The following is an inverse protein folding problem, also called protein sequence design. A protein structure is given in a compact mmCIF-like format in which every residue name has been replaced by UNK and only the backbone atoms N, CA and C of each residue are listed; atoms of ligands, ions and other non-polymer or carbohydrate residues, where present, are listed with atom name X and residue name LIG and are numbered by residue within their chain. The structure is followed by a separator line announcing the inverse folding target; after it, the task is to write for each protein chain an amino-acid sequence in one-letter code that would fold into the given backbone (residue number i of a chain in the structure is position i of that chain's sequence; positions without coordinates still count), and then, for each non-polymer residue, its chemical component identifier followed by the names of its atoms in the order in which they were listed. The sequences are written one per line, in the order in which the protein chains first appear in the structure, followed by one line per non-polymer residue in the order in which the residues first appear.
data_IF_828599193799
#
_entry.id   IF_828599193799
#
_cell.length_a   1.000
_cell.length_b   1.000
_cell.length_c   1.000
_cell.angle_alpha   90.00
_cell.angle_beta   90.00
_cell.angle_gamma   90.00
#
_symmetry.space_group_name_H-M   'P 1'
#
loop_
_entity.id
_entity.type
_entity.pdbx_description
1 polymer ?
#
# COMPACT_ATOMS: atom_id res chain seq x y z
N UNK A 1 22.15 -9.09 18.75
CA UNK A 1 21.79 -8.48 17.13
C UNK A 1 20.32 -7.63 17.93
N UNK A 2 20.36 -6.47 17.41
CA UNK A 2 19.13 -5.68 17.52
C UNK A 2 17.72 -5.88 16.57
N UNK A 3 16.57 -6.20 16.87
CA UNK A 3 15.73 -6.24 15.62
C UNK A 3 14.44 -5.57 15.76
N UNK A 4 13.52 -4.89 15.22
CA UNK A 4 12.27 -4.19 15.25
C UNK A 4 11.45 -4.46 14.15
N UNK A 5 10.01 -4.60 14.18
CA UNK A 5 9.27 -4.88 13.27
C UNK A 5 8.59 -3.56 13.04
N UNK A 6 9.05 -3.31 11.53
CA UNK A 6 8.19 -1.88 10.65
C UNK A 6 6.70 -2.52 9.89
N UNK A 7 6.51 -3.23 10.03
CA UNK A 7 5.27 -3.70 9.55
C UNK A 7 4.37 -4.84 9.85
N UNK A 8 3.69 -4.30 10.45
CA UNK A 8 2.66 -5.21 11.78
C UNK A 8 1.00 -4.84 11.65
N UNK A 9 0.80 -5.85 11.55
CA UNK A 9 -1.32 -5.86 11.88
C UNK A 9 -1.75 -5.94 13.30
N UNK A 10 -2.54 -4.95 13.59
CA UNK A 10 -3.01 -5.09 14.98
C UNK A 10 -4.42 -5.68 14.53
N UNK A 11 -4.77 -5.70 15.56
CA UNK A 11 -6.96 -6.27 15.62
C UNK A 11 -7.57 -4.86 15.18
N UNK A 12 -6.69 -3.79 14.80
CA UNK A 12 -7.23 -2.69 14.29
C UNK A 12 -7.56 -2.46 12.41
N UNK A 13 -6.44 -4.08 12.12
CA UNK A 13 -6.82 -4.14 10.83
C UNK A 13 -8.02 -5.23 10.88
N UNK A 14 -8.77 -4.33 10.06
CA UNK A 14 -10.37 -5.36 11.10
C UNK A 14 -10.81 -6.54 10.17
N UNK A 15 -10.85 -7.70 10.37
CA UNK A 15 -10.87 -8.98 9.23
C UNK A 15 -9.88 -9.63 9.28
N UNK A 16 -8.67 -9.17 9.41
CA UNK A 16 -6.99 -9.92 9.21
C UNK A 16 -6.40 -10.06 10.49
N UNK A 17 -6.31 -8.46 11.07
CA UNK A 17 -4.88 -8.48 12.20
C UNK A 17 -5.70 -9.21 13.14
N UNK A 18 -5.00 -9.70 13.98
CA UNK A 18 -5.52 -10.55 15.12
C UNK A 18 -4.61 -10.14 16.41
N UNK A 19 -3.51 -9.41 16.41
CA UNK A 19 -3.19 -9.44 17.41
C UNK A 19 -3.47 -8.11 18.38
N UNK A 20 -3.27 -8.50 19.25
CA UNK A 20 -4.08 -7.14 20.45
C UNK A 20 -2.91 -6.09 20.49
N UNK A 21 -3.30 -5.20 20.34
CA UNK A 21 -1.56 -3.79 20.59
C UNK A 21 -1.28 -4.03 22.06
N UNK A 22 -1.80 -4.39 23.20
CA UNK A 22 -1.21 -4.57 24.26
C UNK A 22 -0.38 -5.52 24.35
N UNK A 23 -0.68 -6.93 23.79
CA UNK A 23 0.13 -7.96 23.52
C UNK A 23 1.55 -8.33 22.89
N UNK A 24 1.16 -7.30 21.96
CA UNK A 24 2.34 -6.65 20.93
C UNK A 24 3.43 -5.81 21.29
N UNK A 25 2.84 -4.90 22.39
CA UNK A 25 4.00 -3.97 23.06
C UNK A 25 4.71 -4.74 23.89
N UNK A 26 3.96 -5.75 24.67
CA UNK A 26 4.51 -6.60 25.73
C UNK A 26 5.48 -7.82 25.44
N UNK A 27 5.25 -8.33 23.84
CA UNK A 27 6.01 -9.26 23.83
C UNK A 27 6.85 -8.20 22.72
N UNK A 28 6.66 -7.42 22.23
CA UNK A 28 8.18 -6.52 21.81
C UNK A 28 9.20 -5.94 23.24
N UNK A 29 8.64 -5.71 24.35
CA UNK A 29 9.23 -5.44 25.27
C UNK A 29 10.13 -6.83 25.74
N UNK A 30 9.33 -7.34 26.01
CA UNK A 30 10.00 -9.50 26.48
C UNK A 30 11.05 -9.77 25.62
N UNK A 31 11.09 -9.32 24.08
CA UNK A 31 11.71 -9.86 23.30
C UNK A 31 13.32 -8.34 22.98
N UNK A 32 12.93 -7.67 24.11
CA UNK A 32 14.12 -6.54 23.44
C UNK A 32 14.43 -5.43 23.20
N UNK A 33 13.00 -4.95 22.51
CA UNK A 33 12.85 -4.14 21.13
C UNK A 33 12.92 -3.40 22.17
N UNK A 34 13.32 -2.07 21.46
CA UNK A 34 13.55 -0.77 22.05
C UNK A 34 12.36 0.06 20.78
N UNK A 35 11.67 -0.74 20.02
CA UNK A 35 10.88 0.43 19.21
C UNK A 35 10.24 -0.71 18.60
N UNK A 36 8.75 -0.44 18.14
CA UNK A 36 7.71 -1.44 17.73
C UNK A 36 7.21 -0.32 15.87
N UNK A 37 6.98 -0.82 15.53
CA UNK A 37 5.94 -0.26 14.92
C UNK A 37 4.08 -0.93 14.34
N UNK A 38 3.16 -0.25 13.93
CA UNK A 38 1.76 -0.73 13.67
C UNK A 38 1.65 0.25 12.36
N UNK A 39 1.15 -0.99 11.30
CA UNK A 39 0.84 -0.44 10.06
C UNK A 39 -0.33 -1.07 9.55
N UNK A 40 -2.04 -0.82 10.49
CA UNK A 40 -3.06 -1.43 10.18
C UNK A 40 -3.47 -0.96 8.53
N UNK A 41 -4.21 -2.00 8.48
CA UNK A 41 -4.91 -1.74 6.54
C UNK A 41 -5.89 -0.31 6.65
N UNK A 42 -5.66 0.50 5.65
CA UNK A 42 -6.37 1.64 5.69
C UNK A 42 -7.13 2.55 6.63
N UNK A 43 -6.26 2.52 7.55
CA UNK A 43 -7.01 3.38 8.32
C UNK A 43 -5.55 3.21 9.84
N UNK A 44 -5.98 4.50 10.96
CA UNK A 44 -5.12 4.72 11.92
C UNK A 44 -5.63 4.73 13.17
N UNK A 45 -6.80 3.41 13.43
CA UNK A 45 -7.82 3.20 14.60
C UNK A 45 -7.40 2.89 15.84
N UNK A 46 -6.25 2.05 15.57
CA UNK A 46 -5.47 1.97 16.64
C UNK A 46 -4.05 2.76 16.89
N UNK A 47 -3.69 3.91 16.25
CA UNK A 47 -2.88 4.69 16.08
C UNK A 47 -2.60 5.05 18.25
N UNK A 48 -3.78 5.70 18.50
CA UNK A 48 -3.73 6.63 19.67
C UNK A 48 -3.10 5.42 20.81
N UNK A 49 -4.22 4.22 20.57
CA UNK A 49 -3.73 3.10 22.10
C UNK A 49 -2.62 2.57 21.63
N UNK A 50 -2.20 2.38 20.85
CA UNK A 50 -0.61 2.10 20.33
C UNK A 50 0.60 2.79 20.88
N UNK A 51 0.22 4.12 20.55
CA UNK A 51 1.41 5.01 21.22
C UNK A 51 1.15 4.94 22.60
N UNK A 52 0.35 5.40 23.00
CA UNK A 52 -0.21 5.42 25.01
C UNK A 52 0.57 3.95 25.00
N UNK A 53 0.46 2.67 24.59
CA UNK A 53 0.66 1.26 25.16
C UNK A 53 2.40 1.44 25.06
N UNK A 54 3.12 2.13 23.68
CA UNK A 54 4.42 1.67 23.69
C UNK A 54 4.97 2.76 24.77
N UNK A 55 4.26 3.67 25.17
CA UNK A 55 4.89 5.13 26.04
C UNK A 55 5.24 4.16 27.44
N UNK A 56 4.02 4.02 27.82
CA UNK A 56 4.26 3.00 28.81
C UNK A 56 4.85 1.76 29.44
N UNK A 57 4.97 1.50 28.28
CA UNK A 57 6.16 0.23 28.30
C UNK A 57 7.24 0.69 28.08
N UNK A 58 8.02 1.99 27.57
CA UNK A 58 9.23 2.74 27.29
C UNK A 58 9.86 2.31 25.76
N UNK A 59 8.89 1.40 24.87
CA UNK A 59 8.65 1.25 23.68
C UNK A 59 8.87 2.49 22.99
N UNK A 60 9.58 3.16 22.15
CA UNK A 60 9.52 3.90 20.81
C UNK A 60 8.65 3.68 20.08
N UNK A 61 7.28 4.29 20.07
CA UNK A 61 6.51 3.72 18.52
C UNK A 61 6.43 4.38 17.42
N UNK A 62 6.12 3.62 16.43
CA UNK A 62 6.23 4.01 14.98
C UNK A 62 5.06 3.76 14.11
N UNK A 63 4.45 4.70 13.96
CA UNK A 63 3.05 4.91 13.41
C UNK A 63 3.29 5.20 12.14
N UNK A 64 2.49 3.94 11.63
CA UNK A 64 2.56 4.24 9.70
C UNK A 64 0.99 3.67 9.59
N UNK A 65 0.73 3.12 8.15
CA UNK A 65 -0.10 2.30 7.34
C UNK A 65 -0.05 1.48 6.24
N UNK A 66 -0.29 0.85 6.08
CA UNK A 66 -0.65 -0.43 5.10
C UNK A 66 -2.00 0.23 4.13
N UNK A 67 -1.63 0.58 2.61
CA UNK A 67 -2.57 1.21 2.30
C UNK A 67 -2.68 0.94 0.78
N UNK A 68 -4.25 0.71 0.57
CA UNK A 68 -4.71 0.00 -1.03
C UNK A 68 -4.14 1.59 -1.83
N UNK A 69 -3.16 1.67 -2.89
CA UNK A 69 -2.94 2.82 -3.64
C UNK A 69 -3.05 2.51 -5.08
N UNK A 70 -3.36 3.29 -5.83
CA UNK A 70 -3.37 3.54 -7.36
C UNK A 70 -2.02 3.21 -7.63
N UNK A 71 -2.06 2.08 -8.78
CA UNK A 71 -0.71 2.31 -10.03
C UNK A 71 0.09 2.95 -10.03
N UNK A 72 1.45 3.18 -9.47
CA UNK A 72 2.14 3.88 -9.70
C UNK A 72 2.95 3.82 -10.92
N UNK A 73 2.95 2.19 -11.77
CA UNK A 73 3.36 2.40 -12.88
C UNK A 73 2.43 2.95 -13.86
N UNK A 74 1.27 2.95 -13.87
CA UNK A 74 -0.23 3.30 -14.48
C UNK A 74 -0.14 4.95 -14.34
N UNK A 75 -0.07 5.46 -13.05
CA UNK A 75 0.39 6.90 -12.51
C UNK A 75 1.07 7.85 -13.65
N UNK A 76 2.83 7.40 -13.88
CA UNK A 76 3.53 7.93 -14.18
C UNK A 76 3.15 7.39 -15.86
N UNK A 77 2.36 6.83 -16.15
CA UNK A 77 2.46 6.82 -17.76
C UNK A 77 1.78 7.95 -18.10
N UNK A 78 0.70 8.30 -17.01
CA UNK A 78 -0.20 8.90 -17.41
C UNK A 78 0.14 10.79 -17.31
N UNK A 79 1.55 10.76 -16.55
CA UNK A 79 2.34 11.73 -16.40
C UNK A 79 3.32 12.38 -17.07
N UNK A 80 3.58 11.47 -18.06
CA UNK A 80 4.50 11.41 -19.36
C UNK A 80 3.69 12.12 -20.34
N UNK A 81 4.32 14.02 -20.86
CA UNK A 81 3.69 14.24 -22.14
C UNK A 81 3.54 13.26 -23.38
N UNK A 82 2.51 13.35 -24.08
CA UNK A 82 2.36 12.60 -25.53
C UNK A 82 3.69 13.16 -26.06
N UNK A 83 4.50 11.79 -26.68
CA UNK A 83 5.90 12.18 -27.10
C UNK A 83 5.67 12.55 -28.79
N UNK A 84 5.88 14.34 -28.57
CA UNK A 84 5.18 14.55 -30.11
C UNK A 84 5.60 13.99 -31.71
N UNK A 85 6.46 12.88 -31.04
CA UNK A 85 6.28 12.09 -32.60
C UNK A 85 5.48 11.72 -32.94
N UNK A 86 4.18 11.02 -31.67
CA UNK A 86 3.24 10.46 -32.72
C UNK A 86 2.91 10.86 -33.77
N UNK A 87 2.46 10.11 -34.48
CA UNK A 87 2.04 10.94 -36.14
C UNK A 87 0.33 10.43 -35.93
N UNK A 88 -0.92 11.64 -35.83
CA UNK A 88 -2.14 11.36 -35.72
C UNK A 88 -2.68 10.11 -36.87
N UNK A 89 -2.85 9.04 -36.03
CA UNK A 89 -3.72 7.81 -36.45
C UNK A 89 -5.19 8.16 -36.53
N UNK A 90 -5.62 8.78 -37.76
CA UNK A 90 -7.18 8.66 -37.89
C UNK A 90 -7.66 7.51 -37.49
N UNK A 91 -8.65 7.67 -36.91
CA UNK A 91 -9.90 6.56 -36.32
C UNK A 91 -10.30 6.21 -37.91
N UNK A 92 -10.14 4.81 -38.36
CA UNK A 92 -11.01 4.17 -39.00
C UNK A 92 -11.04 2.93 -38.48
N UNK A 93 -12.35 2.61 -38.45
CA UNK A 93 -13.18 1.42 -38.26
C UNK A 93 -12.43 -0.05 -39.15
N UNK A 94 -12.48 -0.99 -38.38
CA UNK A 94 -12.52 -2.58 -38.93
C UNK A 94 -11.24 -3.59 -38.86
N UNK A 95 -11.72 -4.60 -38.59
CA UNK A 95 -10.76 -5.95 -38.54
C UNK A 95 -9.52 -6.11 -37.86
N UNK A 96 -9.57 -7.71 -37.39
CA UNK A 96 -8.79 -8.08 -36.78
C UNK A 96 -7.17 -8.34 -37.22
N UNK A 97 -5.87 -8.33 -36.73
CA UNK A 97 -5.01 -8.90 -37.18
C UNK A 97 -3.94 -8.91 -35.76
N UNK A 98 -3.68 -10.06 -35.70
CA UNK A 98 -1.91 -10.44 -34.63
C UNK A 98 -1.10 -9.46 -35.06
N UNK A 99 -0.79 -8.42 -34.27
CA UNK A 99 0.40 -7.87 -34.75
C UNK A 99 1.58 -8.47 -33.76
N UNK A 100 3.04 -8.11 -34.88
CA UNK A 100 4.11 -8.61 -33.95
C UNK A 100 4.54 -8.32 -32.60
N UNK A 101 5.72 -9.37 -32.27
CA UNK A 101 5.79 -9.18 -31.09
C UNK A 101 7.45 -8.41 -30.80
N UNK A 102 6.63 -6.99 -30.20
CA UNK A 102 7.49 -5.61 -29.61
C UNK A 102 7.49 -5.97 -28.68
N UNK A 103 8.45 -5.51 -27.87
CA UNK A 103 8.39 -5.04 -26.18
C UNK A 103 7.25 -4.30 -25.95
N UNK A 104 6.53 -5.24 -25.11
CA UNK A 104 5.01 -5.25 -24.16
C UNK A 104 5.77 -4.58 -22.67
N UNK A 105 5.28 -3.50 -22.29
CA UNK A 105 5.39 -3.00 -20.91
C UNK A 105 4.62 -4.11 -20.25
N UNK A 106 5.95 -4.59 -19.04
CA UNK A 106 5.11 -5.64 -18.28
C UNK A 106 3.91 -5.48 -18.03
N UNK A 107 2.86 -6.58 -18.19
CA UNK A 107 1.51 -5.96 -17.60
C UNK A 107 1.32 -7.02 -16.75
N UNK A 108 1.72 -6.12 -15.60
CA UNK A 108 1.51 -6.84 -14.33
C UNK A 108 0.18 -6.71 -13.81
N UNK A 109 -0.79 -8.00 -14.05
CA UNK A 109 -1.91 -8.38 -14.39
C UNK A 109 -2.19 -7.39 -12.40
N UNK A 110 -3.38 -7.10 -12.49
CA UNK A 110 -4.07 -6.87 -10.82
C UNK A 110 -3.94 -8.08 -9.98
N UNK A 111 -3.21 -7.35 -9.15
CA UNK A 111 -3.57 -8.59 -8.06
C UNK A 111 -4.33 -9.61 -7.80
N UNK A 112 -4.68 -11.14 -7.91
CA UNK A 112 -5.67 -11.61 -7.27
C UNK A 112 -6.12 -11.47 -6.64
N UNK A 113 -7.56 -11.26 -6.32
CA UNK A 113 -8.44 -10.30 -5.20
C UNK A 113 -7.70 -11.74 -4.11
N UNK A 114 -7.02 -11.31 -2.78
CA UNK A 114 -6.88 -12.36 -1.54
C UNK A 114 -7.19 -11.88 -0.40
N UNK A 115 -8.85 -11.62 -0.85
CA UNK A 115 -9.16 -11.57 0.80
C UNK A 115 -10.09 -13.13 0.64
N UNK A 116 -10.05 -14.02 1.74
CA UNK A 116 -10.67 -15.60 1.51
C UNK A 116 -11.87 -14.62 1.98
N UNK A 117 -12.88 -14.27 1.36
CA UNK A 117 -14.63 -13.88 1.48
C UNK A 117 -14.60 -12.38 2.03
N UNK A 118 -15.64 -11.82 1.40
CA UNK A 118 -16.08 -10.55 1.99
C UNK A 118 -16.67 -11.05 3.14
N UNK A 119 -16.62 -9.99 4.61
CA UNK A 119 -17.68 -9.85 5.59
C UNK A 119 -18.96 -9.53 4.86
N UNK A 120 -19.75 -9.92 4.69
CA UNK A 120 -21.35 -9.96 3.88
C UNK A 120 -21.62 -8.57 3.71
N UNK A 121 -21.27 -8.17 2.12
CA UNK A 121 -21.46 -7.03 1.79
C UNK A 121 -20.35 -5.81 1.55
N UNK A 122 -18.56 -6.47 1.80
CA UNK A 122 -17.83 -5.30 1.20
C UNK A 122 -17.31 -6.03 0.34
N UNK A 123 -16.94 -4.94 -0.88
CA UNK A 123 -15.85 -5.75 -2.04
C UNK A 123 -14.03 -4.98 -1.28
N UNK A 124 -13.33 -6.23 -1.76
CA UNK A 124 -12.23 -5.49 -0.84
C UNK A 124 -11.66 -4.02 -1.89
N UNK A 125 -11.05 -3.30 -1.48
CA UNK A 125 -10.10 -2.12 -2.26
C UNK A 125 -10.01 -2.59 -3.51
N UNK A 126 -9.74 -2.14 -4.39
CA UNK A 126 -9.26 -2.25 -5.91
C UNK A 126 -7.83 -1.96 -5.14
N UNK A 127 -6.40 -1.95 -5.60
CA UNK A 127 -5.45 -1.75 -5.47
C UNK A 127 -3.78 -2.31 -5.42
N UNK A 128 -2.57 -1.66 -5.22
CA UNK A 128 -1.34 -2.01 -4.28
C UNK A 128 -1.13 -1.89 -3.05
N UNK A 129 -0.88 -2.51 -2.27
CA UNK A 129 -0.23 -2.37 -1.21
C UNK A 129 0.68 -1.50 -0.53
N UNK A 130 0.76 -0.41 -0.76
CA UNK A 130 1.47 0.60 0.34
C UNK A 130 2.13 0.73 1.58
N UNK A 131 2.91 0.55 2.52
CA UNK A 131 3.31 0.81 3.55
C UNK A 131 3.98 2.39 3.73
N UNK A 132 3.61 3.25 4.27
CA UNK A 132 4.18 4.12 4.98
C UNK A 132 4.32 4.45 6.47
N UNK A 133 5.12 5.50 7.04
CA UNK A 133 5.34 4.93 8.29
C UNK A 133 5.69 6.82 8.28
N UNK A 134 5.18 7.19 9.45
CA UNK A 134 5.23 9.07 9.95
C UNK A 134 7.02 9.15 10.58
N UNK A 135 7.83 9.85 10.30
CA UNK A 135 8.78 10.34 10.98
C UNK A 135 8.57 10.86 12.01
N UNK A 136 7.87 11.76 11.56
CA UNK A 136 7.49 12.84 12.87
C UNK A 136 6.32 13.22 12.96
N UNK A 137 5.83 14.27 13.74
CA UNK A 137 4.21 14.86 13.70
C UNK A 137 4.20 15.57 12.53
N UNK A 138 4.73 16.34 11.31
CA UNK A 138 4.43 16.25 10.24
C UNK A 138 4.01 15.06 9.12
N UNK A 139 4.63 13.89 9.64
CA UNK A 139 4.46 12.84 8.98
C UNK A 139 3.04 12.20 9.70
N UNK A 140 2.48 12.39 10.39
CA UNK A 140 1.31 12.07 11.06
C UNK A 140 0.29 12.53 10.37
N UNK A 141 0.35 14.10 10.33
CA UNK A 141 -0.68 15.07 9.54
C UNK A 141 -0.72 14.90 7.94
N UNK A 142 -0.03 14.34 7.62
CA UNK A 142 0.32 14.00 6.00
C UNK A 142 -0.42 12.81 5.79
N UNK A 143 -0.26 11.55 6.74
CA UNK A 143 -0.37 10.15 6.71
C UNK A 143 -2.45 10.33 7.08
N UNK A 144 -2.46 11.11 8.38
CA UNK A 144 -4.25 11.81 8.34
C UNK A 144 -4.88 12.03 6.99
N UNK A 145 -4.02 13.26 6.26
CA UNK A 145 -4.60 13.51 5.17
C UNK A 145 -4.95 12.91 3.95
N UNK A 146 -3.95 12.11 3.89
CA UNK A 146 -3.92 10.66 2.67
C UNK A 146 -5.01 9.88 2.95
N UNK A 147 -5.22 9.25 3.92
CA UNK A 147 -6.06 8.44 4.52
C UNK A 147 -7.69 8.96 4.70
N UNK A 148 -8.10 10.61 4.86
CA UNK A 148 -8.67 10.62 4.88
C UNK A 148 -9.20 10.93 3.66
N UNK A 149 -8.75 11.43 2.90
CA UNK A 149 -8.43 11.61 0.89
C UNK A 149 -9.27 10.29 0.53
N UNK A 150 -8.64 9.34 1.28
CA UNK A 150 -8.91 7.72 0.68
C UNK A 150 -10.35 7.41 0.95
N UNK A 151 -10.67 7.85 2.13
CA UNK A 151 -12.30 7.33 2.73
C UNK A 151 -13.06 8.82 1.83
N UNK A 152 -12.60 9.89 2.13
CA UNK A 152 -14.01 10.78 1.19
C UNK A 152 -14.38 10.71 -0.38
N UNK A 153 -13.10 10.15 -0.64
CA UNK A 153 -13.35 10.50 -2.52
C UNK A 153 -13.92 9.15 -2.89
N UNK A 154 -14.18 7.65 -1.84
CA UNK A 154 -15.07 6.51 -2.14
C UNK A 154 -16.31 6.16 -0.64
N UNK A 155 -17.03 7.02 -0.91
CA UNK A 155 -17.90 6.85 0.44
C UNK A 155 -18.57 5.69 0.47
N UNK A 156 -18.47 4.71 1.63
CA UNK A 156 -19.41 3.37 1.48
C UNK A 156 -18.49 2.21 1.09
N UNK A 157 -17.29 2.50 0.46
CA UNK A 157 -16.88 1.86 -0.18
C UNK A 157 -14.93 1.09 0.72
N UNK A 158 -14.57 0.54 0.16
CA UNK A 158 -13.00 0.24 1.21
C UNK A 158 -12.34 1.48 0.53
N UNK A 159 -11.46 1.98 1.33
CA UNK A 159 -10.68 3.04 0.93
C UNK A 159 -9.63 3.05 -0.15
N UNK A 160 -9.10 3.68 -0.81
CA UNK A 160 -8.45 3.88 -2.05
C UNK A 160 -7.69 4.81 -2.21
N UNK A 161 -6.09 4.79 -1.95
CA UNK A 161 -5.84 6.41 -1.78
C UNK A 161 -5.67 6.05 -3.56
N UNK A 162 -5.49 7.48 -4.53
CA UNK A 162 -4.67 8.35 -5.26
C UNK A 162 -3.31 8.08 -5.36
N UNK A 163 -2.86 7.99 -6.40
CA UNK A 163 -1.10 8.22 -6.08
C UNK A 163 -1.17 9.51 -6.22
N UNK A 164 -1.62 10.52 -6.75
CA UNK A 164 -1.41 12.19 -6.92
C UNK A 164 -1.42 12.65 -5.31
N UNK A 165 -2.82 11.52 -4.92
CA UNK A 165 -2.45 12.40 -3.27
C UNK A 165 -2.00 11.75 -2.35
N UNK A 166 -1.10 10.51 -2.51
CA UNK A 166 0.45 10.11 -1.81
C UNK A 166 1.48 11.12 -2.26
N UNK A 167 1.49 11.26 -3.50
CA UNK A 167 2.63 12.39 -3.99
C UNK A 167 2.73 13.68 -2.87
N UNK A 168 1.07 14.21 -2.96
CA UNK A 168 1.24 15.32 -3.01
C UNK A 168 1.47 15.39 -1.36
N UNK A 169 1.78 14.47 -0.54
CA UNK A 169 1.70 13.95 0.81
C UNK A 169 2.49 13.51 1.62
N UNK A 170 3.60 13.21 0.66
CA UNK A 170 4.60 12.43 0.81
C UNK A 170 5.79 13.03 2.04
N UNK A 171 6.39 14.25 2.06
CA UNK A 171 6.96 14.92 3.22
C UNK A 171 6.43 14.27 4.35
N UNK A 172 8.12 14.11 5.08
CA UNK A 172 7.94 13.23 6.27
C UNK A 172 7.37 11.88 6.47
N UNK A 173 7.16 11.52 5.21
CA UNK A 173 7.04 9.88 5.55
C UNK A 173 8.18 8.88 4.76
N UNK A 174 8.35 7.70 5.57
CA UNK A 174 9.22 6.62 4.61
C UNK A 174 8.21 5.90 4.29
N UNK A 175 8.73 5.32 2.66
CA UNK A 175 7.77 4.19 2.27
C UNK A 175 8.33 2.94 2.35
N UNK A 176 7.91 1.97 2.54
CA UNK A 176 8.55 0.67 1.93
C UNK A 176 8.35 0.19 0.61
N UNK A 177 8.61 -0.64 0.17
CA UNK A 177 8.37 -1.79 -1.24
C UNK A 177 7.24 -2.45 -0.99
N UNK A 178 6.83 -2.53 0.61
CA UNK A 178 5.73 -3.58 0.81
C UNK A 178 5.93 -4.47 0.67
N UNK A 179 5.02 -6.10 0.72
CA UNK A 179 4.61 -7.34 0.94
C UNK A 179 4.56 -7.47 -0.65
N UNK A 180 4.23 -8.81 -1.03
CA UNK A 180 4.34 -9.38 -2.28
C UNK A 180 2.98 -8.63 -3.06
N UNK A 181 2.00 -8.24 -2.29
CA UNK A 181 0.96 -7.42 -3.14
C UNK A 181 1.16 -5.97 -3.16
N UNK A 182 2.13 -5.71 -2.94
CA UNK A 182 2.84 -4.26 -3.64
C UNK A 182 2.55 -5.00 -4.77
N UNK A 183 2.76 -2.90 -6.01
CA UNK A 183 3.28 -3.04 -7.25
C UNK A 183 4.49 -3.89 -7.62
N UNK A 184 5.23 -3.43 -6.94
CA UNK A 184 6.85 -3.90 -7.39
C UNK A 184 7.47 -5.48 -7.02
N UNK A 185 6.45 -5.90 -5.77
CA UNK A 185 6.81 -7.43 -5.69
C UNK A 185 6.28 -7.75 -6.52
N UNK A 186 4.96 -7.58 -6.89
CA UNK A 186 4.19 -8.43 -7.79
C UNK A 186 4.80 -8.41 -9.37
N UNK A 187 5.05 -7.25 -9.79
CA UNK A 187 6.42 -7.06 -10.71
C UNK A 187 7.16 -8.09 -10.54
N UNK A 188 8.11 -8.10 -9.96
CA UNK A 188 9.06 -8.75 -9.64
C UNK A 188 8.92 -10.21 -9.77
N UNK A 189 7.68 -10.88 -9.14
CA UNK A 189 7.34 -11.85 -9.20
C UNK A 189 7.16 -12.42 -10.91
N UNK A 190 6.22 -11.81 -11.54
CA UNK A 190 5.43 -11.71 -12.68
C UNK A 190 6.61 -11.92 -13.66
N UNK A 191 7.84 -11.43 -13.46
CA UNK A 191 8.92 -11.41 -14.73
C UNK A 191 9.90 -12.36 -14.30
N UNK A 192 9.93 -12.80 -13.18
CA UNK A 192 10.63 -14.20 -13.16
C UNK A 192 10.18 -15.26 -13.27
N UNK A 193 8.46 -15.52 -13.37
CA UNK A 193 7.54 -16.68 -13.18
C UNK A 193 7.58 -16.28 -15.69
N UNK A 194 8.13 -15.35 -16.03
CA UNK A 194 8.19 -15.44 -16.89
C UNK A 194 9.45 -16.11 -17.81
N UNK A 195 10.37 -15.72 -17.50
CA UNK A 195 11.92 -16.12 -17.40
C UNK A 195 12.29 -17.89 -16.72
N UNK A 196 11.00 -18.48 -16.23
CA UNK A 196 11.60 -19.46 -16.04
C UNK A 196 10.41 -20.83 -16.44
N UNK A 197 9.35 -20.07 -17.56
CA UNK A 197 8.34 -20.69 -18.06
C UNK A 197 9.18 -20.50 -20.07
N UNK A 198 10.18 -20.27 -20.16
CA UNK A 198 10.75 -19.84 -21.57
C UNK A 198 11.70 -20.81 -21.82
#
# INVERSE_FOLDING_TARGET
MSFVHLHVHSNFSFGDGACRIDELVETAAATGMTALAVTDHDGLYGAVRFYQACTKAGIKPIVGVELNVESVLNAEAKRRPPSADRPAQQRSHEAHGRGPAGEHPVRVDRPHQGYDGPLRGQTAAPGWHLVLLAQDYRGWSNLCRIISAAHLEHPGKPPYARWQTVVKHSDHLICLSSCRRGELGAAVLAAVRAENEG
#
